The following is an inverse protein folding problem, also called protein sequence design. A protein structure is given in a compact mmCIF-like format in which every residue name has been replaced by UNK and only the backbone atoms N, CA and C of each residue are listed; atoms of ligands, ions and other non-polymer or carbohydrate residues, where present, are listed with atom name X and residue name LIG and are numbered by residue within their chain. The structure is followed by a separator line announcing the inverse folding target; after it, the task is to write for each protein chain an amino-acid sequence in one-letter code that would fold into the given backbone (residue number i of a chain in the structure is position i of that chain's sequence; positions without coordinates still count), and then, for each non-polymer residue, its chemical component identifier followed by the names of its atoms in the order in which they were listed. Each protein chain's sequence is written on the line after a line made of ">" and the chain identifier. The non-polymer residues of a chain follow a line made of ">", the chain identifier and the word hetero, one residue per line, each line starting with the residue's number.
data_IF_091791636897
#
_entry.id   IF_091791636897
#
_cell.length_a   1.000
_cell.length_b   1.000
_cell.length_c   1.000
_cell.angle_alpha   90.00
_cell.angle_beta   90.00
_cell.angle_gamma   90.00
#
_symmetry.space_group_name_H-M   'P 1'
#
loop_
_entity.id
_entity.type
_entity.pdbx_description
1 polymer ?
#
# COMPACT_ATOMS: atom_id res chain seq x y z
N UNK A 1 14.74 -29.99 -17.36
CA UNK A 1 14.50 -29.24 -15.96
C UNK A 1 13.15 -29.08 -15.49
N UNK A 2 12.74 -30.30 -14.47
CA UNK A 2 11.39 -30.04 -13.96
C UNK A 2 11.41 -29.15 -12.70
N UNK A 3 10.52 -28.35 -12.59
CA UNK A 3 10.55 -26.86 -11.92
C UNK A 3 11.72 -26.29 -11.24
N UNK A 4 12.71 -25.83 -11.82
CA UNK A 4 14.08 -24.95 -11.50
C UNK A 4 14.99 -26.25 -10.69
N UNK A 5 14.90 -27.58 -10.74
CA UNK A 5 15.52 -28.80 -10.29
C UNK A 5 16.44 -29.17 -11.34
N UNK A 6 17.65 -29.25 -10.82
CA UNK A 6 19.23 -29.90 -11.87
C UNK A 6 19.43 -30.62 -10.93
N UNK A 7 19.73 -31.97 -11.07
CA UNK A 7 20.42 -33.02 -10.23
C UNK A 7 20.18 -33.36 -8.98
N UNK A 8 19.01 -33.00 -8.44
CA UNK A 8 18.66 -33.09 -7.14
C UNK A 8 19.42 -31.30 -6.69
N UNK A 9 19.93 -30.30 -7.49
CA UNK A 9 19.76 -29.18 -6.87
C UNK A 9 19.07 -28.47 -7.28
N UNK A 10 18.49 -26.80 -6.34
CA UNK A 10 17.67 -26.40 -6.50
C UNK A 10 18.92 -24.81 -7.36
N UNK A 11 18.11 -24.48 -8.77
CA UNK A 11 18.46 -23.52 -9.51
C UNK A 11 18.02 -21.99 -9.22
N UNK A 12 19.08 -21.36 -9.25
CA UNK A 12 18.43 -19.93 -8.71
C UNK A 12 19.03 -19.34 -9.65
N UNK A 13 18.35 -18.04 -10.73
CA UNK A 13 19.06 -17.36 -11.36
C UNK A 13 18.72 -15.74 -11.64
N UNK A 14 19.51 -14.86 -11.50
CA UNK A 14 19.33 -13.75 -11.30
C UNK A 14 19.40 -12.87 -12.85
N UNK A 15 18.31 -13.21 -13.09
CA UNK A 15 17.63 -12.79 -14.87
C UNK A 15 17.11 -10.99 -14.59
N UNK A 16 16.27 -10.88 -13.80
CA UNK A 16 16.00 -9.73 -14.46
C UNK A 16 17.04 -8.41 -13.30
N UNK A 17 17.16 -7.33 -14.06
CA UNK A 17 18.42 -6.40 -13.73
C UNK A 17 17.87 -5.03 -13.57
N UNK A 18 17.85 -3.96 -12.91
CA UNK A 18 17.86 -2.52 -13.42
C UNK A 18 19.37 -1.74 -13.36
N UNK A 19 19.48 -1.12 -14.58
CA UNK A 19 20.65 0.04 -14.86
C UNK A 19 20.39 1.11 -14.83
N UNK A 20 21.40 2.14 -15.01
CA UNK A 20 21.52 2.94 -15.18
C UNK A 20 23.10 3.98 -16.07
N UNK A 21 22.95 4.53 -17.13
CA UNK A 21 23.88 5.28 -17.50
C UNK A 21 24.30 6.69 -16.79
N UNK A 22 25.88 6.52 -17.59
CA UNK A 22 26.05 8.15 -16.55
C UNK A 22 25.14 9.33 -16.04
N UNK A 23 24.74 9.75 -16.88
CA UNK A 23 23.09 10.81 -17.18
C UNK A 23 22.66 10.18 -15.86
N UNK A 24 21.90 9.17 -15.58
CA UNK A 24 21.16 8.71 -14.76
C UNK A 24 21.53 8.84 -13.46
N UNK A 25 22.38 8.31 -12.84
CA UNK A 25 23.45 8.41 -12.02
C UNK A 25 23.57 9.94 -11.86
N UNK A 26 23.94 11.17 -12.20
CA UNK A 26 24.13 12.17 -12.38
C UNK A 26 22.62 12.93 -12.19
N UNK A 27 21.39 12.51 -12.38
CA UNK A 27 20.49 12.87 -12.20
C UNK A 27 19.59 12.45 -10.98
N UNK A 28 19.56 11.00 -10.96
CA UNK A 28 19.36 10.41 -9.25
C UNK A 28 20.74 9.75 -8.94
N UNK A 29 21.49 10.81 -8.16
CA UNK A 29 22.73 10.25 -7.32
C UNK A 29 22.43 9.47 -6.28
N UNK A 30 20.97 9.39 -5.83
CA UNK A 30 20.76 8.84 -4.64
C UNK A 30 19.69 7.49 -4.84
N UNK A 31 19.59 7.37 -6.09
CA UNK A 31 18.76 5.80 -6.62
C UNK A 31 19.33 5.08 -6.37
N UNK A 32 18.63 3.75 -6.11
CA UNK A 32 19.11 2.36 -5.51
C UNK A 32 17.86 1.48 -6.03
N UNK A 33 17.91 0.00 -6.51
CA UNK A 33 17.56 -1.00 -6.27
C UNK A 33 17.35 -2.06 -5.10
N UNK A 34 16.16 -2.33 -4.83
CA UNK A 34 15.85 -3.31 -4.31
C UNK A 34 15.21 -4.56 -4.80
N UNK A 35 15.30 -5.62 -4.45
CA UNK A 35 14.78 -7.21 -4.96
C UNK A 35 13.47 -6.89 -4.34
N UNK A 36 11.89 -7.10 -4.17
CA UNK A 36 10.80 -7.27 -3.75
C UNK A 36 10.97 -9.04 -3.46
N UNK A 37 9.63 -9.18 -2.48
CA UNK A 37 9.18 -10.29 -2.13
C UNK A 37 8.99 -11.55 -3.09
N UNK A 38 9.19 -11.96 -3.75
CA UNK A 38 8.32 -13.19 -4.21
C UNK A 38 7.51 -13.74 -4.22
N UNK A 39 6.06 -13.58 -4.44
CA UNK A 39 4.33 -13.59 -4.49
C UNK A 39 4.08 -13.97 -5.56
N UNK A 40 3.66 -15.31 -5.55
CA UNK A 40 2.91 -16.16 -6.69
C UNK A 40 4.00 -16.22 -8.32
N UNK A 41 4.93 -15.63 -8.43
CA UNK A 41 5.81 -15.67 -9.31
C UNK A 41 6.95 -16.57 -8.69
N UNK A 42 7.66 -17.28 -9.90
CA UNK A 42 8.92 -17.68 -9.66
C UNK A 42 10.03 -16.12 -10.32
N UNK A 43 9.65 -15.23 -10.81
CA UNK A 43 10.70 -13.99 -10.69
C UNK A 43 9.99 -12.76 -9.08
N UNK A 44 11.17 -12.46 -9.01
CA UNK A 44 11.48 -11.35 -7.93
C UNK A 44 11.36 -9.80 -8.36
N UNK A 45 10.35 -8.97 -8.56
CA UNK A 45 9.92 -7.57 -8.70
C UNK A 45 11.46 -6.74 -8.56
N UNK A 46 12.15 -6.05 -8.64
CA UNK A 46 12.82 -5.19 -8.81
C UNK A 46 12.33 -3.54 -8.71
N UNK A 47 12.25 -3.13 -7.57
CA UNK A 47 12.12 -1.84 -7.32
C UNK A 47 13.40 -0.74 -6.78
N UNK A 48 13.30 -0.15 -8.68
CA UNK A 48 14.22 1.33 -8.28
C UNK A 48 13.71 2.54 -7.62
N UNK A 49 14.18 3.04 -6.76
CA UNK A 49 13.82 4.37 -6.00
C UNK A 49 14.48 5.41 -6.13
N UNK A 50 14.32 6.44 -6.84
CA UNK A 50 14.91 7.69 -7.48
C UNK A 50 14.84 9.02 -6.91
N UNK A 51 13.99 8.63 -5.83
CA UNK A 51 14.34 9.79 -4.16
C UNK A 51 14.61 9.08 -3.34
N UNK A 52 16.11 9.86 -2.68
CA UNK A 52 16.63 9.17 -1.71
C UNK A 52 16.06 8.90 -0.72
N UNK A 53 16.11 8.18 0.53
CA UNK A 53 15.02 8.28 1.81
C UNK A 53 14.19 9.31 2.62
N UNK A 54 14.51 10.71 2.00
CA UNK A 54 14.22 11.91 2.64
C UNK A 54 12.63 11.98 2.11
N UNK A 55 12.10 11.89 1.70
CA UNK A 55 10.79 12.22 1.42
C UNK A 55 9.72 11.07 1.76
N UNK A 56 9.25 12.62 3.18
CA UNK A 56 7.76 12.00 4.01
C UNK A 56 6.97 11.92 3.20
N UNK A 57 6.87 10.34 2.85
CA UNK A 57 5.26 9.96 2.25
C UNK A 57 3.85 11.01 3.14
N UNK A 58 3.35 11.37 2.09
CA UNK A 58 2.29 12.42 2.60
C UNK A 58 1.23 11.68 2.28
N UNK A 59 0.79 10.48 3.38
CA UNK A 59 -0.97 9.82 2.73
C UNK A 59 -1.84 10.57 2.56
N UNK A 60 -2.31 10.56 1.03
CA UNK A 60 -3.34 10.86 0.55
C UNK A 60 -4.50 10.59 1.38
N UNK A 61 -5.62 11.20 1.99
CA UNK A 61 -6.91 10.12 2.30
C UNK A 61 -7.51 9.58 1.16
N UNK A 62 -8.01 8.60 1.56
CA UNK A 62 -8.63 7.10 0.43
C UNK A 62 -9.90 7.02 1.39
N UNK A 63 -10.93 6.93 0.55
CA UNK A 63 -12.17 6.42 1.00
C UNK A 63 -12.38 4.84 1.06
N UNK A 64 -12.42 3.97 1.53
CA UNK A 64 -12.58 2.76 2.11
C UNK A 64 -13.90 1.89 1.94
N UNK A 65 -14.32 1.60 0.43
CA UNK A 65 -15.90 1.09 0.53
C UNK A 65 -16.31 0.29 1.62
N UNK A 66 -15.75 -0.60 2.03
CA UNK A 66 -15.97 -1.24 3.38
C UNK A 66 -16.52 -1.01 4.28
N UNK A 67 -15.86 1.05 4.99
CA UNK A 67 -16.53 1.75 5.83
C UNK A 67 -17.93 1.89 5.78
N UNK A 68 -18.36 1.96 4.35
CA UNK A 68 -20.03 1.70 4.37
C UNK A 68 -21.07 0.70 4.98
N UNK A 69 -20.64 -0.21 5.06
CA UNK A 69 -21.05 -1.28 6.28
C UNK A 69 -21.23 -1.18 7.97
N UNK A 70 -20.61 -0.21 7.71
CA UNK A 70 -20.30 0.26 9.19
C UNK A 70 -21.13 1.27 10.01
N UNK A 71 -21.88 1.06 10.40
CA UNK A 71 -23.42 2.36 11.21
C UNK A 71 -22.67 3.10 11.56
N UNK A 72 -21.59 2.96 12.82
CA UNK A 72 -20.62 4.25 13.41
C UNK A 72 -20.29 4.88 12.43
N UNK A 73 -19.75 4.37 10.92
CA UNK A 73 -19.02 5.62 10.01
C UNK A 73 -20.07 6.28 9.20
N UNK A 74 -21.49 5.62 8.88
CA UNK A 74 -22.69 6.32 8.78
C UNK A 74 -22.96 7.53 9.74
N UNK A 75 -23.61 6.97 10.74
CA UNK A 75 -23.90 8.00 12.24
C UNK A 75 -23.26 9.13 12.14
N UNK A 76 -21.39 9.14 11.95
CA UNK A 76 -20.22 9.96 11.66
C UNK A 76 -20.53 11.34 10.68
N UNK A 77 -20.76 10.77 9.93
CA UNK A 77 -20.87 11.78 8.36
C UNK A 77 -22.55 12.16 8.19
N UNK A 78 -23.51 11.62 8.98
CA UNK A 78 -24.48 12.27 9.10
C UNK A 78 -24.64 12.85 10.08
N UNK A 79 -23.80 13.09 11.41
CA UNK A 79 -23.72 14.03 12.67
C UNK A 79 -22.91 15.08 11.84
N UNK A 80 -21.54 14.64 11.39
CA UNK A 80 -20.94 15.73 10.32
C UNK A 80 -21.06 16.89 9.36
N UNK A 81 -22.14 16.13 8.55
CA UNK A 81 -23.35 17.06 7.45
C UNK A 81 -24.16 17.42 8.03
N UNK A 82 -25.06 17.29 9.23
CA UNK A 82 -25.65 18.23 9.51
C UNK A 82 -25.24 19.01 10.72
N UNK A 83 -24.36 19.23 11.40
CA UNK A 83 -23.79 20.11 11.90
C UNK A 83 -23.84 21.41 11.87
N UNK A 84 -24.49 22.17 12.56
CA UNK A 84 -24.50 23.89 12.38
C UNK A 84 -22.97 24.42 11.92
N UNK A 85 -23.09 24.94 10.70
CA UNK A 85 -21.79 25.93 10.48
C UNK A 85 -21.90 27.14 10.83
N UNK A 86 -20.98 27.97 11.37
CA UNK A 86 -20.78 29.34 11.88
C UNK A 86 -21.60 30.12 10.89
N UNK A 87 -21.32 29.98 9.61
CA UNK A 87 -22.06 30.87 8.62
C UNK A 87 -23.03 29.61 7.99
N UNK A 88 -24.52 30.56 8.13
CA UNK A 88 -25.06 29.64 7.78
C UNK A 88 -25.69 28.94 6.06
N UNK A 89 -24.41 29.03 5.50
CA UNK A 89 -23.96 28.64 3.39
C UNK A 89 -22.89 28.12 4.25
N UNK A 90 -23.15 27.25 4.57
CA UNK A 90 -21.85 26.03 3.86
C UNK A 90 -22.19 25.32 2.82
N UNK A 91 -20.51 25.78 1.40
CA UNK A 91 -20.94 25.18 0.24
C UNK A 91 -21.19 23.67 0.87
N UNK A 92 -21.49 22.87 -0.28
CA UNK A 92 -21.47 20.77 -0.57
C UNK A 92 -20.03 20.77 -0.23
N UNK A 93 -18.94 21.61 -0.91
CA UNK A 93 -17.21 21.23 -1.02
C UNK A 93 -16.98 21.30 0.38
N UNK A 94 -17.53 22.74 1.31
CA UNK A 94 -16.99 22.62 2.42
C UNK A 94 -17.41 21.73 3.42
N UNK A 95 -19.39 21.05 3.19
CA UNK A 95 -19.32 20.19 4.12
C UNK A 95 -18.51 18.64 3.97
N UNK A 96 -18.27 18.50 2.52
CA UNK A 96 -17.66 17.12 1.73
C UNK A 96 -16.23 16.85 2.74
N UNK A 97 -15.34 18.53 2.60
CA UNK A 97 -14.09 18.88 3.25
C UNK A 97 -14.20 18.31 5.01
N UNK A 98 -15.08 18.61 5.55
CA UNK A 98 -15.49 18.74 6.86
C UNK A 98 -15.44 17.11 7.37
N UNK A 99 -16.83 16.48 6.15
CA UNK A 99 -16.67 15.36 6.50
C UNK A 99 -15.42 13.98 6.66
N UNK A 100 -14.56 14.75 5.27
CA UNK A 100 -13.38 13.62 5.04
C UNK A 100 -12.27 14.09 6.82
N UNK A 101 -12.39 15.34 7.14
CA UNK A 101 -11.17 15.33 8.06
C UNK A 101 -11.48 14.62 9.19
N UNK A 102 -13.38 14.45 9.73
CA UNK A 102 -13.73 13.80 10.69
C UNK A 102 -13.39 12.35 10.60
N UNK A 103 -13.71 11.59 9.20
CA UNK A 103 -13.66 10.29 9.08
C UNK A 103 -11.91 9.71 8.88
N UNK A 104 -11.12 10.55 8.47
CA UNK A 104 -9.54 10.77 8.48
C UNK A 104 -9.00 10.35 9.47
N UNK A 105 -9.97 11.48 10.76
CA UNK A 105 -9.70 11.02 12.31
C UNK A 105 -10.24 9.98 12.56
N UNK A 106 -11.31 9.60 12.71
CA UNK A 106 -11.50 7.63 12.92
C UNK A 106 -11.23 6.68 12.33
N UNK A 107 -10.66 6.74 11.00
CA UNK A 107 -9.55 5.87 10.48
C UNK A 107 -8.31 5.65 10.88
N UNK A 108 -7.96 6.18 12.09
CA UNK A 108 -6.81 6.12 13.15
C UNK A 108 -7.58 5.49 13.97
N UNK A 109 -8.77 5.39 14.56
CA UNK A 109 -9.32 4.85 15.73
C UNK A 109 -9.61 3.41 15.10
N UNK A 110 -9.86 3.37 14.15
CA UNK A 110 -10.17 2.11 13.60
C UNK A 110 -8.78 1.10 12.44
N UNK A 111 -9.06 0.25 14.06
CA UNK A 111 -7.72 -1.23 13.55
C UNK A 111 -8.14 -1.89 12.23
N UNK A 112 -8.31 -1.22 11.42
CA UNK A 112 -8.55 -1.99 9.92
C UNK A 112 -7.65 -2.73 9.99
N UNK A 113 -7.28 -4.29 10.64
CA UNK A 113 -6.03 -5.15 10.61
C UNK A 113 -6.03 -6.02 9.11
N UNK A 114 -5.97 -5.11 8.07
CA UNK A 114 -6.05 -5.64 6.99
C UNK A 114 -4.14 -5.74 6.14
N UNK A 115 -3.06 -5.25 7.31
CA UNK A 115 -2.15 -4.83 6.93
C UNK A 115 -1.35 -6.68 7.51
N UNK A 116 -1.93 -6.97 8.79
CA UNK A 116 -1.62 -8.14 9.37
C UNK A 116 -2.70 -9.50 8.97
N UNK A 117 -3.41 -9.03 8.45
CA UNK A 117 -4.24 -10.29 7.57
C UNK A 117 -3.85 -10.61 5.96
N UNK A 118 -3.14 -9.34 5.51
CA UNK A 118 -2.31 -9.68 4.29
C UNK A 118 -1.31 -10.44 4.97
N UNK A 119 -0.29 -10.42 5.80
CA UNK A 119 0.74 -10.35 6.61
C UNK A 119 0.35 -12.03 6.49
N UNK A 120 -0.38 -12.70 7.47
CA UNK A 120 -1.01 -13.85 7.95
C UNK A 120 -1.35 -14.78 6.69
N UNK A 121 -1.73 -13.82 6.04
CA UNK A 121 -2.29 -14.90 4.69
C UNK A 121 -1.28 -15.07 3.96
N UNK A 122 0.36 -14.29 3.59
CA UNK A 122 1.27 -14.72 2.80
C UNK A 122 2.10 -15.48 3.56
N UNK A 123 2.04 -16.29 4.90
CA UNK A 123 2.41 -17.07 5.28
C UNK A 123 1.95 -18.34 5.16
N UNK A 124 0.71 -18.52 4.94
CA UNK A 124 0.05 -19.61 4.97
C UNK A 124 -0.04 -19.73 3.54
N UNK A 125 -0.15 -18.75 2.95
CA UNK A 125 0.49 -19.41 0.98
C UNK A 125 1.75 -20.00 0.83
N UNK A 126 2.63 -19.39 1.82
CA UNK A 126 4.03 -19.90 1.64
C UNK A 126 4.34 -21.31 2.42
N UNK A 127 3.80 -21.79 3.41
CA UNK A 127 3.35 -22.92 4.11
C UNK A 127 2.75 -24.12 2.75
N UNK A 128 2.16 -23.34 2.11
CA UNK A 128 1.13 -24.65 1.21
C UNK A 128 2.43 -25.01 -0.35
N UNK A 129 2.97 -23.87 -0.09
CA UNK A 129 3.88 -23.82 -1.38
C UNK A 129 5.18 -24.81 -1.16
N UNK A 130 5.30 -25.25 0.25
CA UNK A 130 5.93 -25.86 0.24
C UNK A 130 6.05 -27.56 0.78
N UNK A 131 4.45 -27.42 0.38
CA UNK A 131 4.13 -29.19 0.38
C UNK A 131 3.46 -29.71 -0.77
N UNK A 132 4.14 -28.70 -2.05
CA UNK A 132 4.11 -29.42 -2.89
C UNK A 132 5.26 -29.50 -4.11
#
# INVERSE_FOLDING_TARGET
>A
MTNGVKENVWIRCRLDRAFGNAEWFRIFPRSYNHYLERLGSDHMPILTTVMGNGAKHVGRFMFDKKWSKKPEMMELVRKRWNAPQPNNTSSVIECIASCRKVLAKWKRTEVSNSKKMIEKLRVELEEEDKKI
#
